data_IF_493511178253
#
_entry.id   IF_493511178253
#
_cell.length_a   1.000
_cell.length_b   1.000
_cell.length_c   1.000
_cell.angle_alpha   90.00
_cell.angle_beta   90.00
_cell.angle_gamma   90.00
#
_symmetry.space_group_name_H-M   'P 1'
#
loop_
_entity.id
_entity.type
_entity.pdbx_description
1 polymer ?
#
# COMPACT_ATOMS: atom_id res chain seq x y z
N UNK A 1 -63.29 -35.14 3.28
CA UNK A 1 -63.04 -34.35 2.22
C UNK A 1 -62.92 -33.08 2.08
N UNK A 2 -62.47 -31.61 2.38
CA UNK A 2 -60.79 -31.51 2.73
C UNK A 2 -60.68 -31.78 4.21
N UNK A 3 -59.08 -31.85 4.73
CA UNK A 3 -57.55 -32.22 4.68
C UNK A 3 -57.14 -31.48 5.57
N UNK A 4 -56.13 -32.57 5.87
CA UNK A 4 -55.24 -32.38 7.17
C UNK A 4 -54.30 -31.01 6.77
N UNK A 5 -53.62 -30.93 8.17
CA UNK A 5 -53.21 -30.83 9.74
C UNK A 5 -52.66 -29.38 10.00
N UNK A 6 -52.41 -29.69 11.83
CA UNK A 6 -52.27 -28.41 12.48
C UNK A 6 -50.55 -28.47 11.97
N UNK A 7 -50.17 -27.19 11.70
CA UNK A 7 -48.46 -26.72 11.67
C UNK A 7 -48.25 -26.32 12.68
N UNK A 8 -46.97 -27.38 13.49
CA UNK A 8 -46.69 -27.56 14.90
C UNK A 8 -45.58 -26.44 14.48
N UNK A 9 -45.52 -24.83 15.16
CA UNK A 9 -44.45 -24.05 14.86
C UNK A 9 -43.08 -24.34 15.58
N UNK A 10 -42.49 -25.11 14.83
CA UNK A 10 -40.81 -25.04 14.93
C UNK A 10 -40.09 -23.72 15.29
N UNK A 11 -40.00 -23.70 17.07
CA UNK A 11 -39.15 -22.87 17.16
C UNK A 11 -38.17 -23.03 17.48
N UNK A 12 -37.13 -22.28 17.32
CA UNK A 12 -35.37 -22.27 17.82
C UNK A 12 -34.31 -23.55 16.95
N UNK A 13 -33.34 -22.70 17.56
CA UNK A 13 -32.36 -21.64 17.68
C UNK A 13 -31.78 -21.09 16.50
N UNK A 14 -31.42 -19.72 17.05
CA UNK A 14 -30.59 -18.72 16.74
C UNK A 14 -29.36 -19.51 16.10
N UNK A 15 -29.34 -19.12 14.62
CA UNK A 15 -27.82 -19.08 13.68
C UNK A 15 -27.52 -17.92 13.36
N UNK A 16 -27.81 -16.75 14.32
CA UNK A 16 -26.76 -15.62 14.45
C UNK A 16 -25.07 -16.53 13.70
N UNK A 17 -25.22 -16.27 12.91
CA UNK A 17 -23.87 -16.29 11.98
C UNK A 17 -23.39 -14.82 11.85
N UNK A 18 -22.97 -13.96 13.42
CA UNK A 18 -22.13 -13.21 13.04
C UNK A 18 -21.11 -13.77 12.63
N UNK A 19 -20.50 -13.92 11.60
CA UNK A 19 -19.82 -13.55 10.92
C UNK A 19 -18.98 -12.32 11.24
N UNK A 20 -17.99 -12.46 12.59
CA UNK A 20 -17.64 -11.12 13.13
C UNK A 20 -17.12 -10.39 11.59
N UNK A 21 -17.55 -9.17 11.57
CA UNK A 21 -16.74 -8.64 10.50
C UNK A 21 -15.94 -7.65 11.37
N UNK A 22 -14.76 -8.65 11.44
CA UNK A 22 -13.48 -8.69 11.70
C UNK A 22 -13.16 -7.44 10.47
N UNK A 23 -13.39 -5.96 10.26
CA UNK A 23 -12.85 -5.32 9.26
C UNK A 23 -12.02 -5.97 8.55
N UNK A 24 -12.25 -6.14 7.31
CA UNK A 24 -11.65 -6.76 6.17
C UNK A 24 -11.42 -5.27 5.43
N UNK A 25 -10.15 -4.17 6.08
CA UNK A 25 -9.48 -3.35 5.64
C UNK A 25 -8.94 -3.56 4.20
N UNK A 26 -9.34 -2.74 3.25
CA UNK A 26 -9.21 -2.93 1.84
C UNK A 26 -8.44 -3.60 0.68
N UNK A 27 -7.43 -4.23 1.74
CA UNK A 27 -7.01 -5.70 0.32
C UNK A 27 -7.79 -6.85 0.88
N UNK A 28 -8.21 -6.96 -0.24
CA UNK A 28 -8.92 -8.03 -0.84
C UNK A 28 -8.31 -9.58 -0.97
N UNK A 29 -7.71 -9.62 0.05
CA UNK A 29 -7.20 -11.09 0.89
C UNK A 29 -7.49 -11.47 2.14
N UNK A 30 -7.91 -12.98 1.61
CA UNK A 30 -8.02 -13.66 2.99
C UNK A 30 -6.95 -14.34 3.18
N UNK A 31 -6.33 -14.73 4.61
CA UNK A 31 -5.32 -15.84 5.47
C UNK A 31 -4.07 -15.60 4.79
N UNK A 32 -3.62 -16.84 5.59
CA UNK A 32 -1.92 -16.46 6.74
C UNK A 32 -0.42 -15.99 6.45
N UNK A 33 -0.62 -16.00 5.10
CA UNK A 33 0.78 -15.20 4.05
C UNK A 33 0.41 -13.67 4.19
N UNK A 34 -0.51 -12.63 4.41
CA UNK A 34 -1.40 -11.58 5.17
C UNK A 34 -0.35 -10.98 5.79
N UNK A 35 0.74 -11.42 6.25
CA UNK A 35 1.67 -10.84 7.16
C UNK A 35 2.67 -10.15 7.00
N UNK A 36 3.48 -11.23 6.17
CA UNK A 36 4.47 -10.95 5.67
C UNK A 36 4.62 -10.18 4.26
N UNK A 37 3.59 -10.52 3.48
CA UNK A 37 3.15 -9.49 2.17
C UNK A 37 2.36 -7.88 3.15
N UNK A 38 1.82 -8.33 3.90
CA UNK A 38 1.24 -6.73 4.58
C UNK A 38 2.72 -6.03 4.71
N UNK A 39 3.92 -6.45 5.56
CA UNK A 39 5.21 -6.24 6.08
C UNK A 39 5.52 -5.79 4.54
N UNK A 40 5.99 -6.89 4.10
CA UNK A 40 6.56 -6.17 2.13
C UNK A 40 5.78 -4.62 1.87
N UNK A 41 4.78 -4.82 1.79
CA UNK A 41 3.78 -3.49 1.15
C UNK A 41 4.37 -2.14 1.96
N UNK A 42 4.05 -2.43 3.47
CA UNK A 42 4.66 -1.34 4.22
C UNK A 42 5.95 -1.16 4.14
N UNK A 43 6.74 -1.44 3.86
CA UNK A 43 8.48 -1.56 3.74
C UNK A 43 8.35 -0.59 2.33
N UNK A 44 7.67 -0.89 1.29
CA UNK A 44 7.16 -0.35 -0.04
C UNK A 44 7.01 0.79 -0.09
N UNK A 45 5.87 1.25 0.61
CA UNK A 45 5.39 2.52 0.79
C UNK A 45 5.74 3.34 1.89
N UNK A 46 7.13 2.76 2.51
CA UNK A 46 7.88 3.28 3.78
C UNK A 46 8.82 3.57 3.03
N UNK A 47 9.23 3.13 1.88
CA UNK A 47 10.43 3.55 0.98
C UNK A 47 10.14 4.86 0.22
N UNK A 48 9.03 4.90 -0.78
CA UNK A 48 7.96 5.62 -1.21
C UNK A 48 8.02 6.72 -0.55
N UNK A 49 7.70 6.74 0.57
CA UNK A 49 7.24 8.47 1.28
C UNK A 49 8.94 8.67 1.92
N UNK A 50 9.79 7.90 2.29
CA UNK A 50 11.23 8.56 2.41
C UNK A 50 11.60 9.17 1.10
N UNK A 51 11.96 8.42 0.36
CA UNK A 51 12.01 8.95 -1.39
C UNK A 51 11.03 10.03 -1.63
N UNK A 52 10.24 10.12 -1.30
CA UNK A 52 9.16 11.79 -1.72
C UNK A 52 9.76 12.29 -1.00
N UNK A 53 10.47 12.35 0.05
CA UNK A 53 10.91 13.43 1.36
C UNK A 53 12.29 14.08 0.68
N UNK A 54 13.06 12.81 0.40
CA UNK A 54 14.24 13.18 -0.44
C UNK A 54 14.26 13.94 -1.67
N UNK A 55 13.13 13.08 -2.00
CA UNK A 55 13.03 13.81 -3.62
C UNK A 55 12.58 16.08 -3.40
N UNK A 56 11.80 15.86 -2.65
CA UNK A 56 11.42 17.25 -2.26
C UNK A 56 11.90 18.06 -1.51
N UNK A 57 13.07 17.84 -0.46
CA UNK A 57 14.06 18.48 0.18
C UNK A 57 15.16 18.16 0.32
N UNK A 58 15.79 17.47 -0.84
CA UNK A 58 17.22 17.24 -0.26
C UNK A 58 17.82 17.10 -2.34
N UNK A 59 16.82 16.60 -3.41
CA UNK A 59 16.80 17.19 -4.25
C UNK A 59 16.31 18.21 -4.89
N UNK A 60 15.29 19.06 -3.98
CA UNK A 60 14.66 20.47 -4.26
C UNK A 60 13.47 20.12 -5.70
N UNK A 61 12.61 19.39 -5.40
CA UNK A 61 11.45 19.12 -6.37
C UNK A 61 10.04 20.21 -5.98
N UNK A 62 10.66 20.61 -4.57
CA UNK A 62 9.58 22.36 -4.23
C UNK A 62 10.56 22.92 -4.51
N UNK A 63 11.74 23.54 -4.68
CA UNK A 63 12.61 24.69 -5.17
C UNK A 63 12.07 25.14 -6.53
N UNK A 64 11.71 24.55 -7.38
CA UNK A 64 11.46 25.00 -8.84
C UNK A 64 10.95 26.70 -9.12
N UNK A 65 11.67 27.26 -9.34
CA UNK A 65 11.33 28.70 -9.42
C UNK A 65 11.00 29.23 -10.78
N UNK A 66 11.34 28.47 -11.52
CA UNK A 66 10.84 28.81 -13.21
C UNK A 66 9.20 28.42 -13.46
N UNK A 67 8.68 29.57 -14.44
CA UNK A 67 7.60 29.63 -15.36
C UNK A 67 7.43 28.71 -16.39
N UNK A 68 8.52 28.00 -16.57
CA UNK A 68 7.73 27.75 -17.95
C UNK A 68 7.87 26.03 -18.05
N UNK A 69 6.74 25.46 -18.85
CA UNK A 69 6.70 23.92 -19.28
C UNK A 69 7.70 23.12 -19.35
N UNK A 70 8.78 23.70 -19.87
CA UNK A 70 9.89 23.10 -20.60
C UNK A 70 10.94 23.09 -19.07
N UNK A 71 11.31 24.26 -18.27
CA UNK A 71 11.67 24.20 -17.13
C UNK A 71 11.07 23.04 -16.03
N UNK A 72 9.70 23.10 -16.24
CA UNK A 72 9.37 22.40 -15.22
C UNK A 72 9.65 20.67 -15.29
N UNK A 73 9.57 20.49 -16.66
CA UNK A 73 9.91 19.13 -17.36
C UNK A 73 11.10 18.79 -17.11
N UNK A 74 12.24 19.44 -17.56
CA UNK A 74 13.58 19.41 -17.61
C UNK A 74 13.87 18.78 -15.76
N UNK A 75 13.31 19.90 -14.60
CA UNK A 75 13.38 19.68 -13.14
C UNK A 75 12.91 18.12 -12.95
N UNK A 76 11.84 18.41 -13.27
CA UNK A 76 11.15 16.78 -12.83
C UNK A 76 11.81 15.90 -13.80
N UNK A 77 12.58 15.77 -14.65
CA UNK A 77 13.01 14.60 -15.72
C UNK A 77 14.67 14.84 -14.38
N UNK A 78 15.17 15.76 -14.22
CA UNK A 78 16.86 15.92 -13.10
C UNK A 78 16.65 15.24 -12.11
N UNK A 79 15.18 15.36 -11.36
CA UNK A 79 14.94 15.51 -10.24
C UNK A 79 14.58 13.46 -9.62
N UNK A 80 14.30 13.00 -10.84
CA UNK A 80 13.86 11.62 -11.42
C UNK A 80 15.18 11.10 -11.90
N UNK A 81 15.98 11.74 -12.41
CA UNK A 81 17.20 11.29 -12.60
C UNK A 81 18.64 11.05 -11.48
N UNK A 82 18.32 11.73 -10.82
CA UNK A 82 19.03 12.23 -9.48
C UNK A 82 18.11 10.87 -8.71
N UNK A 83 17.02 10.75 -8.15
CA UNK A 83 16.81 9.73 -7.20
C UNK A 83 17.01 8.13 -7.85
N UNK A 84 16.97 7.75 -9.32
CA UNK A 84 17.48 6.94 -9.48
C UNK A 84 18.60 6.68 -9.57
N UNK A 85 19.87 7.55 -9.77
CA UNK A 85 20.96 7.83 -9.32
C UNK A 85 21.05 6.68 -8.25
N UNK A 86 20.94 7.42 -6.88
CA UNK A 86 21.26 7.02 -5.44
C UNK A 86 20.50 6.61 -4.98
N UNK A 87 19.34 5.51 -5.87
CA UNK A 87 18.57 4.44 -5.78
C UNK A 87 19.46 3.47 -5.91
N UNK A 88 20.54 3.44 -7.67
CA UNK A 88 21.12 2.51 -7.64
C UNK A 88 22.69 2.05 -7.08
N UNK A 89 22.79 3.31 -6.51
CA UNK A 89 24.29 3.56 -5.39
C UNK A 89 23.44 2.69 -4.32
N UNK A 90 22.68 2.88 -3.62
CA UNK A 90 22.01 2.17 -2.16
C UNK A 90 21.87 0.57 -2.64
N UNK A 91 22.02 -0.06 -3.74
CA UNK A 91 21.68 -1.15 -4.28
C UNK A 91 22.96 -1.88 -4.80
N UNK A 92 23.70 -0.93 -4.84
CA UNK A 92 25.12 -1.53 -4.91
C UNK A 92 25.73 -2.66 -3.83
N UNK A 93 26.03 -3.88 -4.44
CA UNK A 93 26.35 -5.04 -2.85
C UNK A 93 27.99 -3.92 -2.23
N UNK A 94 28.80 -4.05 -3.50
CA UNK A 94 29.97 -3.43 -2.77
C UNK A 94 29.76 -2.09 -1.95
N UNK A 95 28.84 -1.21 -2.00
CA UNK A 95 28.68 -0.41 -1.02
C UNK A 95 27.67 -0.57 0.31
N UNK A 96 27.51 -2.14 0.31
CA UNK A 96 26.49 -2.64 1.21
C UNK A 96 27.59 -3.46 2.03
N UNK A 97 29.07 -3.96 1.97
CA UNK A 97 29.89 -4.80 2.67
C UNK A 97 30.41 -3.94 3.59
N UNK A 98 30.35 -3.72 4.99
CA UNK A 98 31.15 -2.81 5.92
C UNK A 98 32.56 -3.97 5.93
N UNK A 99 33.71 -3.39 5.32
CA UNK A 99 34.98 -3.99 5.63
C UNK A 99 35.74 -4.60 7.00
#
# INVERSE_FOLDING_TARGET
>A
MPASPDVGVQSAPSSSSSSSSASAWLSGRRAPAAGVEAVRWAKTRRRIEHDYRELEHGLGLDHFEGRTRRGWRHHVTLVTAAQAFLTLRRLDPEAQMPA
#
